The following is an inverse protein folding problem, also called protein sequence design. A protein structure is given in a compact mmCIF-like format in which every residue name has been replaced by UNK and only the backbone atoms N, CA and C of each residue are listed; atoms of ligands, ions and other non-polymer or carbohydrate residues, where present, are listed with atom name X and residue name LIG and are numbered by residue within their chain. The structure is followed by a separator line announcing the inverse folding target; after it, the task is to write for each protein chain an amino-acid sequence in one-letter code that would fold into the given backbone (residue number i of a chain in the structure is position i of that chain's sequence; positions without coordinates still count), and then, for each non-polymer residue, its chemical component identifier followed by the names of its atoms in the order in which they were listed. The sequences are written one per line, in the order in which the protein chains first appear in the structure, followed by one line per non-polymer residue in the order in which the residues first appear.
data_IF_694311737538
#
_entry.id   IF_694311737538
#
_cell.length_a   1.000
_cell.length_b   1.000
_cell.length_c   1.000
_cell.angle_alpha   90.00
_cell.angle_beta   90.00
_cell.angle_gamma   90.00
#
_symmetry.space_group_name_H-M   'P 1'
#
loop_
_entity.id
_entity.type
_entity.pdbx_description
1 polymer ?
#
# COMPACT_ATOMS: atom_id res chain seq x y z
N UNK A 1 10.15 -1.58 18.46
CA UNK A 1 10.20 0.10 18.46
C UNK A 1 10.54 0.74 17.05
N UNK A 2 10.34 1.81 17.44
CA UNK A 2 10.68 2.91 16.29
C UNK A 2 10.90 4.03 16.54
N UNK A 3 11.39 5.12 15.99
CA UNK A 3 10.71 6.99 16.38
C UNK A 3 9.94 7.43 14.79
N UNK A 4 9.03 8.45 15.58
CA UNK A 4 8.15 8.56 14.67
C UNK A 4 7.59 7.88 13.96
N UNK A 5 7.29 8.33 12.34
CA UNK A 5 6.01 7.76 12.00
C UNK A 5 6.53 6.16 11.91
N UNK A 6 7.92 5.84 11.56
CA UNK A 6 8.45 3.94 11.53
C UNK A 6 7.56 3.61 12.67
N UNK A 7 8.04 4.47 13.63
CA UNK A 7 7.46 3.22 14.83
C UNK A 7 6.22 3.39 15.26
N UNK A 8 5.25 4.13 14.16
CA UNK A 8 3.71 3.63 14.79
C UNK A 8 3.47 3.36 13.30
N UNK A 9 3.86 3.28 12.55
CA UNK A 9 3.16 2.18 11.45
C UNK A 9 3.98 0.57 11.78
N UNK A 10 5.01 0.26 12.19
CA UNK A 10 5.71 -1.18 12.23
C UNK A 10 4.69 -1.43 13.69
N UNK A 11 4.38 -0.67 14.92
CA UNK A 11 3.42 -0.83 16.07
C UNK A 11 1.55 -1.35 15.53
N UNK A 12 1.45 -0.20 14.23
CA UNK A 12 0.03 -0.61 13.79
C UNK A 12 -0.05 -1.88 13.22
N UNK A 13 0.74 -2.19 12.51
CA UNK A 13 0.73 -3.76 11.72
C UNK A 13 0.86 -5.02 12.75
N UNK A 14 1.96 -4.57 13.88
CA UNK A 14 2.18 -5.60 14.16
C UNK A 14 1.03 -5.78 15.32
N UNK A 15 0.15 -4.87 16.04
CA UNK A 15 -0.40 -4.56 17.09
C UNK A 15 -1.95 -5.07 16.12
N UNK A 16 -2.24 -4.25 15.37
CA UNK A 16 -3.56 -4.40 14.22
C UNK A 16 -3.54 -5.39 13.86
N UNK A 17 -2.57 -6.17 13.59
CA UNK A 17 -3.18 -7.43 12.87
C UNK A 17 -3.54 -8.79 13.62
N UNK A 18 -2.71 -8.54 15.16
CA UNK A 18 -3.40 -9.57 15.84
C UNK A 18 -4.94 -8.88 16.85
N UNK A 19 -5.07 -7.76 16.61
CA UNK A 19 -6.98 -7.27 17.11
C UNK A 19 -7.70 -7.80 15.83
N UNK A 20 -7.28 -7.49 14.70
CA UNK A 20 -7.93 -7.84 13.37
C UNK A 20 -8.38 -9.54 13.75
N UNK A 21 -7.38 -10.47 13.97
CA UNK A 21 -7.94 -11.83 14.57
C UNK A 21 -8.77 -11.99 15.47
N UNK A 22 -8.75 -11.31 16.60
CA UNK A 22 -9.36 -11.39 17.53
C UNK A 22 -8.46 -11.76 18.84
N UNK A 23 -7.43 -11.19 18.61
CA UNK A 23 -6.25 -11.72 19.78
C UNK A 23 -5.72 -10.31 20.66
N UNK A 24 -5.58 -10.84 21.81
CA UNK A 24 -5.20 -10.01 22.90
C UNK A 24 -6.24 -8.47 23.07
N UNK A 25 -5.82 -8.94 25.11
CA UNK A 25 -6.72 -8.41 25.73
C UNK A 25 -6.56 -7.00 26.24
N UNK A 26 -4.59 -6.83 26.27
CA UNK A 26 -3.94 -5.65 26.26
C UNK A 26 -3.09 -5.08 25.20
N UNK A 27 -3.24 -3.83 24.83
CA UNK A 27 -2.00 -3.53 24.02
C UNK A 27 -0.55 -2.53 24.67
N UNK A 28 0.68 -2.52 24.23
CA UNK A 28 1.55 -1.88 24.23
C UNK A 28 2.02 -1.57 23.00
N UNK A 29 2.00 0.20 22.59
CA UNK A 29 2.64 0.25 21.63
C UNK A 29 4.41 1.01 22.23
N UNK A 30 5.39 1.04 21.91
CA UNK A 30 6.86 1.32 22.00
C UNK A 30 7.60 1.50 20.86
N UNK A 31 7.43 3.18 21.36
CA UNK A 31 8.22 4.69 20.58
C UNK A 31 9.36 4.68 21.25
N UNK A 32 10.51 5.57 20.31
CA UNK A 32 11.65 5.84 20.52
C UNK A 32 11.36 7.43 20.82
N UNK A 33 10.31 7.59 21.43
CA UNK A 33 9.83 9.09 22.11
C UNK A 33 9.23 9.00 23.52
N UNK A 34 8.62 10.54 24.25
CA UNK A 34 8.68 10.65 25.62
C UNK A 34 7.31 9.06 25.57
N UNK A 35 7.10 8.71 26.77
CA UNK A 35 6.37 7.52 26.66
C UNK A 35 4.67 8.43 26.96
N UNK A 36 4.40 9.79 26.98
CA UNK A 36 3.17 10.39 26.69
C UNK A 36 2.55 10.39 25.74
N UNK A 37 3.69 10.20 24.38
CA UNK A 37 3.18 9.73 23.35
C UNK A 37 3.02 8.11 23.13
N UNK A 38 3.18 7.57 23.85
CA UNK A 38 2.33 6.29 23.44
C UNK A 38 1.09 5.87 23.76
N UNK A 39 0.57 6.72 24.93
CA UNK A 39 -0.97 6.38 25.12
C UNK A 39 -1.93 6.81 24.24
N UNK A 40 -2.10 8.18 23.30
CA UNK A 40 -2.59 8.51 22.31
C UNK A 40 -2.41 7.64 21.11
N UNK A 41 -1.90 6.79 20.89
CA UNK A 41 -1.50 5.96 19.63
C UNK A 41 -2.14 4.43 20.11
N UNK A 42 -1.78 4.25 21.10
CA UNK A 42 -2.33 2.74 21.63
C UNK A 42 -4.01 2.91 21.70
N UNK A 43 -4.41 4.23 22.20
CA UNK A 43 -6.12 4.47 21.74
C UNK A 43 -6.40 4.88 20.71
N UNK A 44 -5.78 5.25 19.62
CA UNK A 44 -6.30 5.12 18.51
C UNK A 44 -6.38 4.20 17.64
N UNK A 45 -5.25 2.70 17.96
CA UNK A 45 -5.42 1.59 17.78
C UNK A 45 -6.65 0.45 18.27
N UNK A 46 -7.20 0.82 19.32
CA UNK A 46 -7.94 0.38 20.11
C UNK A 46 -9.50 0.96 19.67
N UNK A 47 -9.22 2.29 19.53
CA UNK A 47 -10.64 2.58 18.79
C UNK A 47 -11.16 2.41 17.79
N UNK A 48 -10.26 1.92 16.63
CA UNK A 48 -10.73 1.30 15.75
C UNK A 48 -11.03 0.36 15.42
N UNK A 49 -11.19 -1.03 16.36
CA UNK A 49 -11.67 -2.29 16.03
C UNK A 49 -13.10 -2.31 17.62
N UNK A 50 -12.95 -1.06 18.33
CA UNK A 50 -14.38 -1.20 19.56
C UNK A 50 -15.73 -0.85 19.02
N UNK A 51 -15.76 -0.14 17.51
CA UNK A 51 -17.21 0.24 16.79
C UNK A 51 -17.22 -0.78 15.58
N UNK A 52 -16.62 -1.67 15.53
CA UNK A 52 -17.20 -2.49 14.22
C UNK A 52 -18.00 -4.01 14.12
N UNK A 53 -19.22 -3.34 15.18
CA UNK A 53 -20.14 -4.54 15.47
C UNK A 53 -21.21 -4.37 14.22
N UNK A 54 -21.55 -3.80 13.11
CA UNK A 54 -22.05 -3.45 11.88
C UNK A 54 -21.83 -3.67 10.85
N UNK A 55 -20.47 -4.87 10.32
CA UNK A 55 -20.06 -4.74 9.50
C UNK A 55 -20.69 -5.84 8.47
N UNK A 56 -20.58 -6.12 7.22
CA UNK A 56 -21.19 -6.97 6.30
C UNK A 56 -20.40 -8.04 6.45
N UNK A 57 -21.46 -9.19 6.47
CA UNK A 57 -21.13 -10.78 6.84
C UNK A 57 -19.39 -11.21 5.53
N UNK A 58 -18.04 -11.59 6.06
CA UNK A 58 -17.17 -11.69 5.32
C UNK A 58 -17.29 -13.84 5.53
N UNK A 59 -17.16 -13.65 4.11
CA UNK A 59 -17.05 -15.21 3.36
C UNK A 59 -16.35 -16.44 4.47
N UNK A 60 -16.66 -17.47 5.00
CA UNK A 60 -15.93 -18.28 4.97
C UNK A 60 -14.90 -19.29 4.32
N UNK A 61 -14.00 -19.63 4.73
CA UNK A 61 -12.44 -20.27 4.01
C UNK A 61 -12.46 -21.14 4.90
N UNK A 62 -13.20 -22.04 4.17
CA UNK A 62 -13.40 -23.60 4.81
C UNK A 62 -11.89 -24.66 4.54
N UNK A 63 -11.66 -24.10 3.32
CA UNK A 63 -10.00 -25.07 3.25
C UNK A 63 -8.48 -24.46 3.54
N UNK A 64 -8.86 -24.29 4.49
CA UNK A 64 -7.46 -23.27 5.29
C UNK A 64 -5.86 -24.82 4.91
N UNK A 65 -5.35 -24.59 4.04
CA UNK A 65 -3.89 -25.64 3.93
C UNK A 65 -2.88 -25.02 4.05
N UNK A 66 -2.58 -23.94 4.63
CA UNK A 66 -1.74 -22.82 5.04
C UNK A 66 -0.85 -23.03 7.10
N UNK A 67 0.49 -23.49 6.22
CA UNK A 67 1.43 -23.79 7.72
C UNK A 67 1.39 -22.13 8.63
N UNK A 68 0.72 -22.05 9.54
CA UNK A 68 1.04 -20.73 9.57
C UNK A 68 2.36 -20.02 10.66
N UNK A 69 2.74 -20.37 10.87
CA UNK A 69 4.39 -20.59 11.07
C UNK A 69 5.15 -20.21 9.79
N UNK A 70 5.01 -20.81 8.80
CA UNK A 70 5.76 -20.49 7.21
C UNK A 70 5.26 -19.20 7.09
N UNK A 71 5.96 -18.40 6.10
CA UNK A 71 6.17 -17.38 5.14
C UNK A 71 5.97 -18.02 3.68
N UNK A 72 4.54 -17.46 3.39
CA UNK A 72 4.62 -18.12 1.78
C UNK A 72 3.88 -16.85 1.21
N UNK A 73 4.06 -16.04 0.28
CA UNK A 73 3.68 -15.04 -0.76
C UNK A 73 3.03 -15.84 -1.73
N UNK A 74 2.08 -15.32 -1.81
CA UNK A 74 1.06 -16.00 -3.09
C UNK A 74 1.61 -15.51 -4.36
N UNK A 75 1.33 -17.19 -4.47
CA UNK A 75 1.84 -17.58 -6.57
C UNK A 75 1.33 -16.29 -6.96
N UNK A 76 1.95 -15.72 -7.83
CA UNK A 76 1.05 -15.25 -8.73
C UNK A 76 1.96 -14.87 -10.24
N UNK A 77 1.61 -14.47 -11.45
CA UNK A 77 2.25 -14.33 -12.87
C UNK A 77 2.95 -13.32 -12.87
N UNK A 78 3.86 -13.02 -13.54
CA UNK A 78 4.53 -11.74 -13.47
C UNK A 78 4.33 -11.41 -15.05
N UNK A 79 3.71 -9.37 -14.91
CA UNK A 79 3.17 -8.95 -15.52
C UNK A 79 3.87 -7.36 -15.84
N UNK A 80 5.05 -7.19 -16.66
CA UNK A 80 6.09 -6.29 -16.80
C UNK A 80 6.68 -6.70 -15.19
N UNK A 81 6.96 -5.41 -14.46
CA UNK A 81 7.14 -5.32 -13.41
C UNK A 81 5.98 -5.67 -12.34
N UNK A 82 5.40 -6.20 -12.11
CA UNK A 82 4.11 -6.76 -11.36
C UNK A 82 3.90 -7.89 -10.82
N UNK A 83 3.84 -8.46 -9.48
CA UNK A 83 3.79 -9.87 -9.48
C UNK A 83 5.08 -10.90 -9.57
N UNK A 84 4.93 -12.30 -9.38
CA UNK A 84 6.13 -13.32 -9.52
C UNK A 84 6.95 -12.44 -8.26
N UNK A 85 8.23 -12.71 -8.60
CA UNK A 85 9.37 -12.51 -7.49
C UNK A 85 9.63 -11.15 -7.57
N UNK A 86 8.86 -10.12 -8.20
CA UNK A 86 9.18 -8.63 -8.27
C UNK A 86 8.50 -8.07 -6.76
N UNK A 87 8.94 -7.04 -6.35
CA UNK A 87 8.95 -6.20 -5.60
C UNK A 87 7.26 -5.73 -5.45
N UNK A 88 5.88 -5.35 -4.57
CA UNK A 88 5.09 -4.97 -4.95
C UNK A 88 5.40 -3.24 -4.81
N UNK A 89 4.64 -3.20 -5.94
CA UNK A 89 4.43 -1.91 -6.22
C UNK A 89 4.07 -0.86 -5.86
N UNK A 90 3.74 0.54 -6.13
CA UNK A 90 3.12 1.84 -5.28
C UNK A 90 2.39 2.14 -6.60
N UNK A 91 1.12 2.80 -6.53
CA UNK A 91 0.46 3.44 -6.98
C UNK A 91 0.24 4.87 -6.60
N UNK A 92 0.49 6.06 -7.48
CA UNK A 92 -0.06 7.49 -6.56
C UNK A 92 -1.14 8.11 -7.33
N UNK A 93 -1.91 8.61 -6.52
CA UNK A 93 -3.65 9.17 -7.20
C UNK A 93 -3.31 10.31 -7.32
N UNK A 94 -3.60 10.69 -9.01
CA UNK A 94 -3.47 12.16 -9.39
C UNK A 94 -4.88 12.46 -10.10
N UNK A 95 -5.73 11.28 -9.66
CA UNK A 95 -7.04 11.25 -10.35
C UNK A 95 -8.33 12.80 -10.57
N UNK A 96 -7.89 13.63 -8.87
CA UNK A 96 -8.33 14.38 -8.09
C UNK A 96 -7.47 15.80 -8.40
N UNK A 97 -6.09 15.74 -9.24
CA UNK A 97 -5.72 16.98 -9.48
C UNK A 97 -6.41 17.85 -10.23
N UNK A 98 -5.77 18.85 -10.10
CA UNK A 98 -6.35 20.15 -11.14
C UNK A 98 -5.63 19.69 -12.48
N UNK A 99 -4.60 19.89 -12.49
CA UNK A 99 -3.13 19.69 -13.23
C UNK A 99 -2.09 18.73 -13.06
N UNK A 100 -1.62 18.08 -13.91
CA UNK A 100 -0.29 17.03 -13.68
C UNK A 100 0.75 17.10 -14.89
N UNK A 101 1.95 18.39 -14.17
CA UNK A 101 2.90 18.53 -14.79
C UNK A 101 4.09 18.22 -14.17
N UNK A 102 5.41 18.68 -14.90
CA UNK A 102 6.23 18.30 -14.33
C UNK A 102 6.73 18.64 -13.08
N UNK A 103 6.37 19.90 -12.36
CA UNK A 103 6.67 20.54 -10.82
C UNK A 103 6.30 19.21 -10.19
N UNK A 104 4.88 18.89 -10.47
CA UNK A 104 3.98 17.87 -9.49
C UNK A 104 4.72 16.85 -9.22
N UNK A 105 5.41 16.17 -10.01
CA UNK A 105 5.87 14.98 -10.18
C UNK A 105 7.74 15.07 -9.93
N UNK A 106 8.18 16.38 -9.89
CA UNK A 106 9.19 16.36 -9.45
C UNK A 106 9.31 16.14 -7.92
N UNK A 107 8.40 17.16 -7.46
CA UNK A 107 7.98 16.90 -5.95
C UNK A 107 7.99 15.72 -5.65
N UNK A 108 7.49 14.43 -6.07
CA UNK A 108 7.62 13.34 -5.68
C UNK A 108 8.55 11.92 -5.91
N UNK A 109 9.39 12.73 -6.36
CA UNK A 109 11.27 12.41 -6.44
C UNK A 109 10.90 11.92 -8.21
N UNK A 110 10.28 12.12 -8.92
CA UNK A 110 10.96 12.09 -11.05
C UNK A 110 11.95 13.43 -10.95
N UNK A 111 12.91 12.61 -11.76
CA UNK A 111 13.49 13.74 -12.63
C UNK A 111 13.36 13.59 -13.52
N UNK A 112 12.38 14.55 -14.22
CA UNK A 112 11.76 14.20 -15.69
C UNK A 112 12.65 15.11 -16.52
N UNK A 113 13.30 14.90 -17.42
CA UNK A 113 13.86 15.01 -18.51
C UNK A 113 15.68 14.55 -18.07
N UNK A 114 15.90 14.18 -17.10
CA UNK A 114 17.19 13.67 -17.08
C UNK A 114 17.52 11.84 -16.99
N UNK A 115 16.54 11.37 -17.36
CA UNK A 115 16.15 10.09 -17.36
C UNK A 115 16.68 9.33 -15.92
N UNK A 116 16.99 9.98 -15.03
CA UNK A 116 17.51 9.10 -13.42
C UNK A 116 16.29 9.54 -12.26
N UNK A 117 15.87 8.52 -11.53
CA UNK A 117 15.66 9.13 -10.75
C UNK A 117 16.16 9.61 -9.66
N UNK A 118 15.77 10.33 -8.66
CA UNK A 118 16.03 11.21 -7.47
C UNK A 118 16.18 10.23 -6.55
N UNK A 119 15.01 9.60 -6.12
CA UNK A 119 15.02 9.67 -4.86
C UNK A 119 14.14 7.56 -5.19
N UNK A 120 14.33 7.03 -4.25
CA UNK A 120 13.95 5.22 -4.39
C UNK A 120 12.43 5.22 -3.76
N UNK A 121 11.88 6.36 -3.27
CA UNK A 121 10.33 6.50 -2.91
C UNK A 121 9.48 6.94 -3.93
N UNK A 122 9.71 7.60 -5.26
CA UNK A 122 9.04 7.59 -6.47
C UNK A 122 8.14 5.96 -6.83
N UNK A 123 7.01 6.59 -7.14
CA UNK A 123 5.96 5.48 -7.12
C UNK A 123 6.14 5.02 -8.84
N UNK A 124 5.87 3.62 -8.82
CA UNK A 124 6.16 2.99 -9.81
C UNK A 124 5.17 3.39 -10.88
N UNK A 125 3.94 3.93 -10.66
CA UNK A 125 2.50 3.89 -11.48
C UNK A 125 2.17 5.46 -10.89
N UNK A 126 1.75 6.08 -11.90
CA UNK A 126 0.43 7.37 -11.11
C UNK A 126 -0.87 6.89 -12.15
N UNK A 127 -1.94 7.19 -11.53
CA UNK A 127 -3.50 7.20 -12.03
C UNK A 127 -3.94 8.33 -12.01
N UNK A 128 -4.56 8.76 -13.19
CA UNK A 128 -4.61 10.38 -13.41
C UNK A 128 -6.18 10.18 -13.52
N UNK A 129 -6.89 8.86 -13.24
CA UNK A 129 -8.34 9.26 -13.73
C UNK A 129 -8.78 9.17 -15.41
N UNK A 130 -9.28 10.51 -15.29
CA UNK A 130 -9.94 11.65 -16.73
C UNK A 130 -9.15 12.50 -17.05
N UNK A 131 -8.21 12.75 -16.19
CA UNK A 131 -7.29 14.24 -16.27
C UNK A 131 -6.42 14.34 -17.67
N UNK A 132 -6.38 15.23 -17.64
CA UNK A 132 -5.47 15.43 -18.75
C UNK A 132 -3.69 15.57 -18.76
N UNK A 133 -2.78 15.14 -19.49
CA UNK A 133 -1.42 15.06 -19.05
C UNK A 133 -0.56 15.01 -20.32
N UNK A 134 0.44 15.94 -20.38
CA UNK A 134 1.36 16.08 -21.47
C UNK A 134 2.25 14.67 -21.93
N UNK A 135 2.28 14.68 -23.07
CA UNK A 135 2.73 13.45 -23.80
C UNK A 135 4.32 13.55 -23.64
N UNK A 136 4.91 14.40 -23.43
CA UNK A 136 6.49 14.64 -22.76
C UNK A 136 6.51 13.46 -21.61
N UNK A 137 5.95 13.28 -20.75
CA UNK A 137 6.28 12.73 -19.55
C UNK A 137 5.68 11.30 -19.99
N UNK A 138 5.26 10.84 -20.66
CA UNK A 138 5.16 9.04 -21.10
C UNK A 138 6.23 8.51 -21.38
N UNK A 139 7.76 9.32 -21.68
CA UNK A 139 9.09 8.53 -21.69
C UNK A 139 9.52 8.37 -20.34
N UNK A 140 8.91 8.22 -19.20
CA UNK A 140 9.43 8.38 -17.75
C UNK A 140 8.59 7.69 -16.95
N UNK A 141 7.23 8.47 -17.04
CA UNK A 141 6.41 7.93 -15.85
C UNK A 141 5.38 6.64 -16.50
N UNK A 142 4.99 5.66 -15.96
CA UNK A 142 3.82 4.60 -16.31
C UNK A 142 2.91 5.49 -15.96
N UNK A 143 1.45 5.79 -16.78
CA UNK A 143 0.15 5.92 -16.13
C UNK A 143 -0.73 5.29 -16.51
N UNK A 144 -1.73 5.28 -15.16
CA UNK A 144 -3.09 4.55 -15.44
C UNK A 144 -3.86 5.48 -15.33
N UNK A 145 -5.11 5.30 -16.19
CA UNK A 145 -5.93 5.35 -17.11
C UNK A 145 -7.56 5.05 -17.29
N UNK A 146 -8.41 6.03 -16.78
CA UNK A 146 -9.91 5.37 -17.20
C UNK A 146 -10.22 4.98 -18.30
N UNK A 147 -10.68 4.12 -18.84
CA UNK A 147 -11.00 3.46 -19.78
C UNK A 147 -11.32 3.79 -20.79
N UNK A 148 -12.46 4.35 -20.52
CA UNK A 148 -13.35 5.45 -21.52
C UNK A 148 -11.82 6.90 -22.08
N UNK A 149 -11.39 7.35 -21.27
CA UNK A 149 -10.64 8.19 -21.92
C UNK A 149 -9.00 7.14 -22.49
N UNK A 150 -8.70 6.55 -21.98
CA UNK A 150 -7.48 5.53 -22.48
C UNK A 150 -7.65 4.68 -23.68
N UNK A 151 -9.26 4.49 -24.13
CA UNK A 151 -9.64 4.54 -25.80
C UNK A 151 -9.48 5.59 -26.32
N UNK A 152 -9.77 6.94 -26.18
CA UNK A 152 -9.43 7.67 -26.63
C UNK A 152 -7.66 7.97 -27.02
N UNK A 153 -7.17 7.40 -26.32
CA UNK A 153 -5.71 7.70 -26.29
C UNK A 153 -5.05 6.17 -26.21
N UNK A 154 -5.33 4.73 -27.09
CA UNK A 154 -4.44 3.46 -26.63
C UNK A 154 -2.98 3.71 -27.41
N UNK A 155 -3.13 4.45 -28.05
CA UNK A 155 -1.55 4.29 -29.15
C UNK A 155 -0.57 4.58 -28.27
N UNK A 156 -0.79 5.48 -27.38
CA UNK A 156 0.24 6.33 -26.11
C UNK A 156 0.90 5.47 -25.45
N UNK A 157 2.15 5.21 -25.63
CA UNK A 157 3.33 4.54 -24.74
C UNK A 157 3.32 4.36 -23.07
N UNK A 158 3.52 3.56 -22.77
CA UNK A 158 3.55 3.42 -20.91
C UNK A 158 1.71 3.75 -20.34
N UNK A 159 1.11 3.97 -21.37
CA UNK A 159 -0.29 4.22 -20.67
C UNK A 159 -1.34 3.20 -20.67
N UNK A 160 -1.69 2.98 -19.60
CA UNK A 160 -2.59 1.38 -18.88
C UNK A 160 -3.98 2.06 -18.91
N UNK A 161 -4.94 0.83 -18.85
CA UNK A 161 -6.57 0.94 -18.68
C UNK A 161 -7.01 0.61 -17.39
N UNK A 162 -7.61 1.61 -16.69
CA UNK A 162 -8.57 1.16 -15.56
C UNK A 162 -9.57 0.95 -16.12
N UNK A 163 -10.40 -0.64 -15.82
CA UNK A 163 -11.69 -1.07 -16.53
C UNK A 163 -12.10 -1.17 -15.04
N UNK A 164 -13.17 -1.15 -15.32
CA UNK A 164 -14.14 -1.93 -14.24
C UNK A 164 -14.72 -3.35 -14.01
N UNK A 165 -14.41 -3.77 -13.39
CA UNK A 165 -14.84 -5.85 -13.29
C UNK A 165 -15.99 -5.98 -14.25
N UNK A 166 -17.25 -5.06 -13.75
CA UNK A 166 -18.22 -5.03 -14.46
C UNK A 166 -18.42 -4.79 -16.15
N UNK A 167 -17.65 -4.05 -16.16
CA UNK A 167 -17.38 -3.66 -17.86
C UNK A 167 -16.71 -4.83 -18.28
N UNK A 168 -15.88 -5.34 -17.83
CA UNK A 168 -14.97 -6.66 -18.28
C UNK A 168 -16.24 -8.07 -18.59
N UNK A 169 -17.09 -7.74 -17.89
CA UNK A 169 -17.95 -8.85 -17.89
C UNK A 169 -18.68 -8.73 -19.09
N UNK A 170 -19.97 -7.53 -19.35
CA UNK A 170 -20.41 -7.34 -20.16
C UNK A 170 -20.09 -7.21 -21.58
N UNK A 171 -18.66 -6.86 -22.15
CA UNK A 171 -18.63 -6.59 -23.44
C UNK A 171 -17.11 -6.81 -23.85
N UNK A 172 -17.14 -7.09 -25.00
CA UNK A 172 -15.86 -6.89 -25.87
C UNK A 172 -14.88 -5.90 -25.98
N UNK A 173 -14.43 -5.93 -24.83
CA UNK A 173 -13.49 -4.72 -24.66
C UNK A 173 -11.80 -5.05 -25.51
N UNK A 174 -11.96 -3.67 -25.83
CA UNK A 174 -9.74 -3.26 -26.36
C UNK A 174 -9.14 -3.05 -25.23
N UNK A 175 -8.80 -4.42 -25.51
CA UNK A 175 -7.09 -4.69 -24.38
C UNK A 175 -5.69 -4.40 -24.66
N UNK A 176 -5.14 -3.35 -23.89
CA UNK A 176 -4.14 -3.30 -23.99
C UNK A 176 -3.34 -4.58 -23.90
N UNK A 177 -2.40 -4.57 -24.80
CA UNK A 177 -1.84 -5.77 -25.27
C UNK A 177 -0.35 -6.53 -24.08
N UNK A 178 0.06 -5.32 -23.01
CA UNK A 178 1.22 -5.27 -22.31
C UNK A 178 0.08 -5.35 -20.75
N UNK A 179 -0.59 -4.92 -20.25
CA UNK A 179 -0.71 -4.83 -19.07
C UNK A 179 -2.70 -4.02 -18.84
N UNK A 180 -3.59 -4.21 -18.20
CA UNK A 180 -4.66 -4.10 -18.09
C UNK A 180 -4.84 -4.33 -16.60
N UNK A 181 -5.23 -2.81 -15.95
CA UNK A 181 -5.84 -2.65 -14.49
C UNK A 181 -7.14 -3.33 -14.32
N UNK A 182 -7.60 -3.98 -13.70
CA UNK A 182 -9.10 -4.42 -12.95
C UNK A 182 -9.71 -3.88 -11.98
N UNK A 183 -9.91 -2.88 -11.97
CA UNK A 183 -11.13 -2.17 -10.48
C UNK A 183 -12.36 -3.44 -9.69
N UNK A 184 -11.84 -4.06 -8.97
CA UNK A 184 -12.30 -5.00 -8.60
C UNK A 184 -13.01 -4.75 -6.89
N UNK A 185 -13.97 -5.39 -6.66
CA UNK A 185 -14.49 -5.16 -5.12
C UNK A 185 -14.27 -6.80 -4.44
N UNK A 186 -14.21 -7.07 -3.33
CA UNK A 186 -14.11 -7.77 -2.76
C UNK A 186 -15.86 -9.01 -2.45
N UNK A 187 -16.71 -8.54 -2.50
CA UNK A 187 -17.59 -8.53 -3.36
C UNK A 187 -18.38 -9.49 -4.52
N UNK A 188 -17.13 -9.23 -5.45
CA UNK A 188 -17.18 -9.75 -6.74
C UNK A 188 -16.52 -10.95 -6.82
N UNK A 189 -16.14 -11.68 -5.83
CA UNK A 189 -15.65 -12.73 -5.91
C UNK A 189 -16.32 -13.92 -6.35
N UNK A 190 -17.19 -14.31 -6.40
CA UNK A 190 -18.02 -15.18 -6.82
C UNK A 190 -18.24 -15.81 -8.18
N UNK A 191 -18.56 -13.76 -9.10
CA UNK A 191 -18.51 -14.00 -10.63
C UNK A 191 -16.83 -13.69 -11.26
N UNK A 192 -15.48 -13.64 -10.50
CA UNK A 192 -14.35 -13.14 -10.17
C UNK A 192 -14.03 -15.18 -10.90
N UNK A 193 -14.63 -15.67 -9.72
CA UNK A 193 -13.99 -17.54 -9.54
C UNK A 193 -14.84 -18.12 -11.03
N UNK A 194 -16.07 -17.46 -11.84
CA UNK A 194 -16.24 -18.16 -12.38
C UNK A 194 -16.21 -17.15 -14.24
N UNK A 195 -15.31 -16.40 -13.87
CA UNK A 195 -14.98 -15.63 -15.57
C UNK A 195 -13.55 -16.04 -15.47
N UNK A 196 -13.44 -15.88 -17.29
CA UNK A 196 -12.66 -16.22 -17.93
C UNK A 196 -11.03 -15.11 -17.91
N UNK A 197 -10.24 -14.99 -17.02
CA UNK A 197 -9.82 -13.35 -16.93
C UNK A 197 -8.47 -13.40 -17.99
N UNK A 198 -7.68 -12.40 -18.65
CA UNK A 198 -6.82 -12.60 -19.57
C UNK A 198 -5.63 -12.36 -18.61
N UNK A 199 -4.96 -12.81 -18.85
CA UNK A 199 -3.52 -13.02 -18.19
C UNK A 199 -2.51 -11.90 -17.86
N UNK A 200 -2.92 -10.53 -18.96
CA UNK A 200 -1.92 -9.75 -18.41
C UNK A 200 -3.02 -8.54 -17.98
N UNK A 201 -3.61 -9.02 -16.78
CA UNK A 201 -4.93 -8.13 -15.85
C UNK A 201 -3.99 -8.28 -14.48
N UNK A 202 -3.96 -7.00 -14.30
CA UNK A 202 -3.78 -7.01 -12.64
C UNK A 202 -4.83 -5.99 -12.06
N UNK A 203 -4.89 -6.92 -10.34
CA UNK A 203 -6.12 -6.54 -9.86
C UNK A 203 -6.32 -4.89 -9.18
N UNK A 204 -6.53 -4.27 -8.82
CA UNK A 204 -6.85 -2.91 -8.38
C UNK A 204 -8.14 -4.07 -7.07
N UNK A 205 -7.51 -4.43 -6.08
CA UNK A 205 -8.51 -4.54 -5.04
C UNK A 205 -9.12 -3.89 -4.27
N UNK A 206 -10.16 -3.74 -3.40
CA UNK A 206 -10.90 -2.84 -2.92
C UNK A 206 -11.78 -3.37 -1.50
N UNK A 207 -11.94 -3.42 -0.37
CA UNK A 207 -12.80 -3.90 0.10
C UNK A 207 -13.40 -1.96 1.02
N UNK A 208 -15.02 -2.45 0.81
CA UNK A 208 -15.91 -1.61 1.76
C UNK A 208 -16.18 -2.15 3.14
N UNK A 209 -15.63 -2.86 3.69
CA UNK A 209 -15.83 -3.64 4.69
C UNK A 209 -15.58 -3.34 5.94
N UNK A 210 -15.98 -2.50 7.11
CA UNK A 210 -14.93 -2.27 8.11
C UNK A 210 -13.87 -2.87 8.79
N UNK A 211 -14.00 -4.45 8.81
CA UNK A 211 -13.41 -5.59 9.18
C UNK A 211 -12.26 -5.52 7.66
N UNK A 212 -11.29 -4.72 7.33
CA UNK A 212 -11.00 -4.60 5.78
C UNK A 212 -9.93 -5.86 5.75
N UNK A 213 -8.80 -6.07 6.60
CA UNK A 213 -7.76 -6.89 6.34
C UNK A 213 -8.89 -7.98 6.25
N UNK A 214 -9.75 -8.66 7.38
CA UNK A 214 -9.85 -9.96 7.05
C UNK A 214 -10.95 -10.26 5.80
N UNK A 215 -11.97 -9.28 5.20
CA UNK A 215 -12.71 -9.05 4.31
C UNK A 215 -11.50 -9.54 3.39
N UNK A 216 -10.49 -8.66 3.39
CA UNK A 216 -9.85 -8.45 1.87
C UNK A 216 -8.96 -10.36 1.56
N UNK A 217 -8.33 -10.79 3.21
CA UNK A 217 -7.48 -11.73 3.10
C UNK A 217 -8.98 -13.03 2.70
N UNK A 218 -10.27 -12.80 3.05
CA UNK A 218 -10.98 -14.09 2.48
C UNK A 218 -11.13 -14.04 1.31
N UNK A 219 -11.49 -12.80 0.31
CA UNK A 219 -11.30 -12.96 -0.88
C UNK A 219 -9.89 -13.35 -1.72
N UNK A 220 -8.85 -12.34 -1.12
CA UNK A 220 -7.14 -13.50 -1.25
C UNK A 220 -7.08 -14.77 -1.63
N UNK A 221 -7.92 -15.38 -0.49
CA UNK A 221 -7.78 -16.48 -0.39
C UNK A 221 -8.78 -17.52 -0.89
N UNK A 222 -9.75 -17.26 -1.53
CA UNK A 222 -10.41 -17.66 -2.73
C UNK A 222 -10.08 -17.55 -4.12
N UNK A 223 -8.78 -16.52 -4.13
CA UNK A 223 -8.02 -16.54 -5.35
C UNK A 223 -7.28 -17.54 -5.69
N UNK A 224 -7.08 -18.37 -4.94
CA UNK A 224 -5.33 -19.48 -5.10
C UNK A 224 -5.30 -19.76 -5.96
N UNK A 225 -6.56 -20.06 -7.20
CA UNK A 225 -6.61 -20.60 -8.48
C UNK A 225 -6.15 -19.44 -9.61
N UNK A 226 -6.57 -18.44 -9.20
CA UNK A 226 -6.63 -16.81 -10.02
C UNK A 226 -4.81 -16.62 -9.79
N UNK A 227 -3.85 -16.41 -11.18
CA UNK A 227 -2.63 -16.13 -10.80
C UNK A 227 -2.09 -14.78 -11.16
N UNK A 228 -3.48 -13.90 -11.28
CA UNK A 228 -2.91 -12.49 -11.48
C UNK A 228 -2.56 -11.98 -10.21
N UNK A 229 -1.58 -10.64 -10.52
CA UNK A 229 -1.04 -10.47 -9.38
C UNK A 229 -2.07 -9.41 -9.04
N UNK A 230 -2.37 -8.72 -7.82
CA UNK A 230 -3.38 -7.81 -6.85
C UNK A 230 -2.78 -6.64 -6.46
N UNK A 231 -3.15 -5.54 -6.73
CA UNK A 231 -2.86 -4.23 -5.86
C UNK A 231 -4.16 -3.88 -4.59
N UNK A 232 -3.46 -3.61 -3.82
CA UNK A 232 -3.99 -3.38 -2.62
C UNK A 232 -4.74 -1.24 -2.94
N UNK A 233 -6.01 -1.71 -2.44
CA UNK A 233 -6.52 -0.42 -2.43
C UNK A 233 -7.11 0.05 -1.62
N UNK A 234 -6.85 0.91 -0.57
CA UNK A 234 -7.89 1.67 0.56
C UNK A 234 -7.84 3.25 0.55
N UNK A 235 -8.83 3.86 0.97
CA UNK A 235 -8.95 5.06 1.05
C UNK A 235 -9.11 5.60 2.17
N UNK A 236 -8.18 6.43 2.62
CA UNK A 236 -8.22 7.39 4.38
C UNK A 236 -8.46 8.73 3.93
N UNK A 237 -9.19 9.13 4.62
CA UNK A 237 -9.76 10.67 4.63
C UNK A 237 -9.95 11.66 6.10
N UNK A 238 -8.99 10.82 7.28
CA UNK A 238 -8.95 11.27 8.39
C UNK A 238 -8.31 12.98 8.44
N UNK A 239 -9.13 14.20 9.18
CA UNK A 239 -8.59 15.25 8.95
C UNK A 239 -7.43 15.31 9.69
N UNK A 240 -6.90 14.12 10.62
CA UNK A 240 -5.79 13.87 11.52
C UNK A 240 -4.90 12.70 10.68
N UNK A 241 -4.12 13.49 10.41
CA UNK A 241 -3.03 12.33 9.44
C UNK A 241 -2.75 11.46 9.72
N UNK A 242 -2.13 11.23 11.22
CA UNK A 242 -1.90 10.19 12.01
C UNK A 242 -2.85 9.00 12.11
N UNK A 243 -4.16 9.29 12.15
CA UNK A 243 -5.28 8.06 12.26
C UNK A 243 -4.79 7.89 10.84
N UNK A 244 -4.46 8.37 9.68
CA UNK A 244 -4.40 7.95 8.16
C UNK A 244 -3.23 6.71 8.60
N UNK A 245 -2.16 7.26 9.02
CA UNK A 245 -1.21 6.05 9.41
C UNK A 245 -1.32 5.82 9.86
N UNK A 246 -2.21 5.34 11.39
CA UNK A 246 -2.53 3.83 12.04
C UNK A 246 -3.25 3.25 11.16
N UNK A 247 -4.20 3.56 10.71
CA UNK A 247 -5.40 2.99 10.07
C UNK A 247 -5.01 2.10 8.50
N UNK A 248 -4.29 2.92 7.46
CA UNK A 248 -3.97 2.11 6.65
C UNK A 248 -2.52 1.38 6.46
N UNK A 249 -1.68 1.30 7.82
CA UNK A 249 -0.90 0.55 8.48
C UNK A 249 -1.54 -1.12 9.15
N UNK A 250 -2.38 -0.79 9.68
CA UNK A 250 -3.15 -1.71 10.44
C UNK A 250 -3.90 -2.90 8.95
N UNK A 251 -4.99 -1.89 8.09
CA UNK A 251 -5.50 -2.20 7.50
C UNK A 251 -4.94 -3.10 5.94
N UNK A 252 -2.99 -2.66 5.59
CA UNK A 252 -2.53 -2.94 4.58
C UNK A 252 -1.57 -3.89 4.61
N UNK A 253 -0.85 -3.61 5.75
CA UNK A 253 0.15 -3.88 6.13
C UNK A 253 0.03 -5.40 6.57
N UNK A 254 -0.48 -5.64 7.11
CA UNK A 254 -0.84 -7.44 8.20
C UNK A 254 -1.18 -8.11 6.62
N UNK A 255 -1.53 -7.33 5.89
CA UNK A 255 -1.85 -8.67 4.45
C UNK A 255 -0.33 -8.54 3.49
N UNK A 256 0.27 -7.61 3.54
CA UNK A 256 1.78 -7.29 3.05
C UNK A 256 2.73 -9.06 4.31
N UNK A 257 2.28 -8.37 5.38
CA UNK A 257 3.07 -9.95 6.04
C UNK A 257 3.07 -10.97 5.81
N UNK A 258 1.27 -11.53 6.00
CA UNK A 258 1.46 -12.56 5.58
C UNK A 258 1.28 -13.05 3.52
N UNK A 259 2.05 -12.23 2.97
CA UNK A 259 2.45 -12.52 1.52
C UNK A 259 1.16 -11.99 0.90
N UNK A 260 0.36 -11.43 1.34
CA UNK A 260 -0.57 -11.27 0.47
C UNK A 260 -0.44 -9.23 -0.47
N UNK A 261 -0.85 -9.57 -1.58
CA UNK A 261 -0.64 -8.34 -2.17
C UNK A 261 0.81 -8.18 -3.44
N UNK A 262 0.58 -7.73 -4.48
CA UNK A 262 1.63 -7.19 -5.42
C UNK A 262 1.51 -5.84 -5.63
N UNK A 263 0.80 -5.02 -4.70
CA UNK A 263 1.41 -3.55 -4.86
C UNK A 263 0.05 -3.18 -3.61
N UNK A 264 0.17 -1.86 -3.56
CA UNK A 264 -0.46 -0.77 -2.38
C UNK A 264 -0.56 0.25 -3.67
N UNK A 265 -2.12 0.66 -3.22
CA UNK A 265 -2.73 1.74 -3.67
C UNK A 265 -3.30 2.68 -2.76
N UNK A 266 -2.70 4.04 -1.87
CA UNK A 266 -3.30 4.68 -0.79
C UNK A 266 -4.06 5.81 -1.64
N UNK A 267 -5.18 5.92 -1.35
CA UNK A 267 -6.06 7.09 -2.02
C UNK A 267 -6.76 7.98 -1.02
N UNK A 268 -6.80 9.34 -1.32
CA UNK A 268 -7.82 10.08 -0.44
C UNK A 268 -9.04 10.62 -1.73
N UNK A 269 -10.20 11.20 -0.91
CA UNK A 269 -11.66 11.63 -1.26
C UNK A 269 -11.27 13.21 -1.53
N UNK A 270 -10.15 13.74 -1.52
CA UNK A 270 -9.71 15.13 -1.04
C UNK A 270 -8.22 15.17 -1.83
N UNK A 271 -8.33 16.06 -2.87
CA UNK A 271 -6.85 15.99 -3.26
C UNK A 271 -6.44 17.27 -2.83
N UNK A 272 -4.81 16.74 -1.94
CA UNK A 272 -4.04 18.17 -1.98
C UNK A 272 -2.64 17.69 -1.90
N UNK A 273 -1.74 17.98 -3.14
CA UNK A 273 -0.90 17.69 -3.42
C UNK A 273 -0.01 17.29 -2.21
N UNK A 274 0.67 17.90 -0.46
CA UNK A 274 1.08 17.61 0.13
C UNK A 274 0.34 16.05 1.02
N UNK A 275 -0.88 16.23 0.72
CA UNK A 275 -1.48 14.94 1.36
C UNK A 275 -0.92 13.92 0.68
N UNK A 276 -1.08 14.23 -0.62
CA UNK A 276 -0.94 12.95 -1.63
C UNK A 276 0.77 12.40 -1.81
N UNK A 277 1.30 13.44 -1.78
CA UNK A 277 3.20 13.37 -1.35
C UNK A 277 3.28 12.49 0.38
N UNK A 278 2.37 12.92 1.03
CA UNK A 278 2.37 11.92 2.43
C UNK A 278 1.98 10.85 1.97
N UNK A 279 1.17 9.73 1.59
CA UNK A 279 0.42 8.57 1.04
C UNK A 279 1.22 8.26 -0.01
N UNK A 280 1.86 8.65 -0.83
CA UNK A 280 2.75 8.00 -1.27
C UNK A 280 3.91 7.34 -1.00
N UNK A 281 4.88 8.37 0.17
CA UNK A 281 5.72 8.13 1.43
C UNK A 281 4.95 6.78 2.13
N UNK A 282 3.88 7.24 2.80
CA UNK A 282 3.24 6.15 3.71
C UNK A 282 3.40 4.94 3.09
N UNK A 283 3.11 5.00 1.84
CA UNK A 283 3.04 4.01 1.51
C UNK A 283 4.69 2.76 0.87
N UNK A 284 5.18 3.52 0.49
CA UNK A 284 6.45 2.91 0.57
C UNK A 284 6.93 2.50 1.63
N UNK A 285 6.74 2.96 3.26
CA UNK A 285 7.25 2.98 4.61
C UNK A 285 6.11 1.69 5.19
N UNK A 286 5.23 1.45 4.36
CA UNK A 286 4.36 0.62 5.00
C UNK A 286 4.80 -0.69 4.86
N UNK A 287 5.26 -1.07 3.07
CA UNK A 287 5.95 -2.15 2.59
C UNK A 287 7.29 -2.49 3.14
N UNK A 288 8.48 -0.94 3.34
CA UNK A 288 9.63 -1.36 4.41
C UNK A 288 9.25 -2.02 5.67
N UNK A 289 8.29 -1.72 6.63
CA UNK A 289 8.00 -2.22 7.46
C UNK A 289 7.45 -3.50 7.84
N UNK A 290 6.46 -3.90 6.33
CA UNK A 290 5.95 -5.16 6.33
C UNK A 290 7.23 -6.06 5.79
N UNK A 291 8.63 -5.55 5.46
CA UNK A 291 9.71 -6.26 4.76
C UNK A 291 9.47 -6.55 3.61
N UNK A 292 8.80 -6.04 2.79
CA UNK A 292 8.64 -6.23 1.25
C UNK A 292 8.74 -5.74 0.57
N UNK A 293 9.56 -4.67 0.89
CA UNK A 293 10.11 -3.69 -0.13
C UNK A 293 10.46 -2.33 0.27
N UNK A 294 12.22 -2.50 0.55
CA UNK A 294 13.15 -1.67 1.54
C UNK A 294 13.34 -0.73 0.33
N UNK A 295 13.82 0.67 0.69
CA UNK A 295 13.95 1.82 0.03
C UNK A 295 14.45 2.53 0.51
N UNK A 296 14.90 2.69 1.68
CA UNK A 296 15.68 3.59 2.86
C UNK A 296 16.20 2.97 3.49
N UNK A 297 17.01 3.48 4.70
CA UNK A 297 17.48 3.08 5.95
C UNK A 297 16.98 2.89 6.66
N UNK A 298 16.66 1.05 7.58
CA UNK A 298 15.50 0.72 8.53
C UNK A 298 16.54 1.05 10.11
N UNK A 299 15.65 1.98 10.48
CA UNK A 299 16.32 2.11 11.99
C UNK A 299 15.67 1.34 12.71
N UNK A 300 15.75 0.81 13.65
CA UNK A 300 15.32 -0.37 14.67
C UNK A 300 15.86 0.18 15.98
N UNK A 301 15.32 1.09 16.70
CA UNK A 301 15.75 1.86 18.17
C UNK A 301 15.28 1.30 18.79
N UNK A 302 15.79 0.67 20.72
CA UNK A 302 14.82 0.60 21.79
C UNK A 302 14.37 1.71 22.57
N UNK A 303 13.08 1.35 23.27
CA UNK A 303 12.26 2.90 23.36
C UNK A 303 13.18 3.06 24.83
N UNK A 304 14.17 2.78 25.44
CA UNK A 304 14.72 3.40 26.63
C UNK A 304 14.42 2.69 27.43
N UNK A 305 15.15 2.17 28.54
CA UNK A 305 14.51 1.57 30.17
C UNK A 305 15.51 2.80 31.28
N UNK A 306 15.53 2.43 32.27
CA UNK A 306 16.04 2.64 33.61
C UNK A 306 17.51 2.48 33.75
N UNK A 307 18.16 1.53 32.79
CA UNK A 307 19.49 1.17 32.96
C UNK A 307 19.86 1.65 31.67
N UNK A 308 19.49 2.80 30.44
CA UNK A 308 20.12 3.61 29.75
C UNK A 308 20.43 5.06 30.56
N UNK A 309 22.02 5.01 29.95
CA UNK A 309 22.67 5.97 30.47
C UNK A 309 22.93 7.57 29.46
N UNK A 310 22.74 7.46 28.31
CA UNK A 310 22.82 8.41 27.57
C UNK A 310 21.16 9.12 26.98
N UNK A 311 21.34 9.81 26.25
CA UNK A 311 20.34 9.78 25.40
C UNK A 311 19.60 9.08 24.30
N UNK A 312 19.14 8.30 24.39
CA UNK A 312 18.55 7.37 23.06
C UNK A 312 18.70 8.15 21.82
N UNK A 313 17.69 9.09 22.11
CA UNK A 313 16.81 9.94 20.83
C UNK A 313 17.73 10.64 20.42
N UNK A 314 18.45 11.60 21.17
CA UNK A 314 19.97 12.33 20.76
C UNK A 314 20.23 11.59 20.11
N UNK A 315 20.68 10.70 20.35
CA UNK A 315 22.47 9.65 19.83
C UNK A 315 21.37 9.06 18.41
N UNK A 316 19.91 8.51 18.42
CA UNK A 316 19.39 7.80 17.43
C UNK A 316 19.50 8.96 16.60
N UNK A 317 19.11 9.91 16.66
CA UNK A 317 18.97 11.19 15.44
C UNK A 317 20.24 11.40 15.01
N UNK A 318 21.56 11.37 15.76
CA UNK A 318 22.72 12.00 15.23
C UNK A 318 23.27 10.59 14.40
N UNK A 319 22.91 9.15 14.24
CA UNK A 319 23.38 8.29 13.55
C UNK A 319 22.50 7.78 12.57
N UNK A 320 21.11 8.50 12.47
CA UNK A 320 20.13 8.88 11.30
C UNK A 320 20.99 9.97 10.54
N UNK A 321 21.54 11.34 10.91
CA UNK A 321 21.75 11.65 10.42
C UNK A 321 22.98 11.64 9.15
N UNK A 322 24.20 10.76 9.82
CA UNK A 322 25.07 10.09 9.24
C UNK A 322 24.77 8.90 8.26
N UNK A 323 23.75 8.29 8.69
CA UNK A 323 23.39 6.97 8.08
C UNK A 323 22.77 6.54 6.95
N UNK A 324 21.39 7.61 6.73
CA UNK A 324 20.57 8.04 6.19
C UNK A 324 20.49 7.66 4.74
N UNK A 325 21.42 8.03 3.83
CA UNK A 325 22.05 7.40 2.99
C UNK A 325 22.30 6.05 2.48
N UNK A 326 22.56 5.23 3.78
CA UNK A 326 22.81 4.03 3.66
C UNK A 326 21.78 2.70 3.20
N UNK A 327 20.93 3.13 2.04
CA UNK A 327 19.66 2.93 1.66
C UNK A 327 19.55 0.80 1.83
N UNK A 328 18.73 0.53 2.18
CA UNK A 328 18.57 -1.37 2.43
C UNK A 328 19.31 -1.95 3.56
N UNK A 329 20.14 -0.81 4.06
CA UNK A 329 20.69 -1.76 5.57
C UNK A 329 19.44 -1.47 6.59
N UNK A 330 19.90 -2.22 7.29
CA UNK A 330 19.17 -2.28 8.78
C UNK A 330 20.13 -1.76 10.45
N UNK A 331 20.22 -0.69 10.60
CA UNK A 331 20.35 -0.24 11.33
C UNK A 331 19.85 -0.59 13.08
N UNK A 332 20.63 -0.97 14.00
CA UNK A 332 20.05 -1.52 15.45
C UNK A 332 20.74 -0.30 16.45
N UNK A 333 19.53 0.52 17.33
CA UNK A 333 20.19 1.23 17.95
C UNK A 333 19.78 1.09 19.59
N UNK A 334 20.47 0.76 20.10
CA UNK A 334 20.34 0.10 21.34
C UNK A 334 20.96 0.16 23.14
#
# INVERSE_FOLDING_TARGET
AGEGEDGRIKSSIGIGTLLDDGIGDTVRVSLTEPPEFESPIAKILIDRYLNRSNHDNINVVEDFVHYPFEYYKRETNEILNIGGDNFPIVISDFSLAKEINEESLNNLGYNIGSKKRIEDTVPDFIYVGKNNFSNHLLDEVKIIIDYEKWVQNFHKKNTFPLILFSDLLNNDLLLNKELNFIYLKTNDVYKLLTCKIPKNVVFILKSNNDHFMADMRSFLFSMKKIKNPVVISGIYNNNNFENNIIYSSTDLGGLFIQGYGDGIFIRSNKYNFDINKRLNTLSFKILQAARVRVTTTDFISCPSCGRTLFNLTETTARIREKTDHLKGLKIGIM
#
